data_IF_643311129277
#
_entry.id   IF_643311129277
#
_cell.length_a   1.000
_cell.length_b   1.000
_cell.length_c   1.000
_cell.angle_alpha   90.00
_cell.angle_beta   90.00
_cell.angle_gamma   90.00
#
_symmetry.space_group_name_H-M   'P 1'
#
loop_
_entity.id
_entity.type
_entity.pdbx_description
1 polymer ?
#
# COMPACT_ATOMS: atom_id res chain seq x y z
N UNK A 1 -21.90 -13.70 -1.06
CA UNK A 1 -22.53 -13.68 -0.17
C UNK A 1 -22.28 -12.52 0.83
N UNK A 2 -23.30 -12.58 2.24
CA UNK A 2 -22.62 -11.77 3.34
C UNK A 2 -22.72 -12.50 4.85
N UNK A 3 -21.63 -12.29 5.11
CA UNK A 3 -21.88 -12.86 6.31
C UNK A 3 -21.72 -12.25 7.37
N UNK A 4 -22.56 -12.42 8.70
CA UNK A 4 -22.82 -11.49 9.75
C UNK A 4 -22.07 -12.09 10.52
N UNK A 5 -21.01 -11.29 11.60
CA UNK A 5 -20.33 -11.75 13.35
C UNK A 5 -21.25 -11.26 13.80
N UNK A 6 -20.75 -11.80 14.94
CA UNK A 6 -21.15 -11.58 16.38
C UNK A 6 -21.20 -9.85 17.44
N UNK A 7 -20.44 -9.04 15.90
CA UNK A 7 -19.95 -8.21 16.59
C UNK A 7 -20.86 -7.29 15.58
N UNK A 8 -22.15 -7.73 14.87
CA UNK A 8 -23.20 -6.68 14.41
C UNK A 8 -22.43 -6.32 12.96
N UNK A 9 -21.25 -6.74 12.46
CA UNK A 9 -20.63 -6.26 11.06
C UNK A 9 -21.36 -7.45 10.43
N UNK A 10 -21.03 -6.87 8.91
CA UNK A 10 -21.97 -7.88 7.57
C UNK A 10 -20.78 -7.31 7.02
N UNK A 11 -19.84 -8.64 6.04
CA UNK A 11 -19.22 -8.58 5.47
C UNK A 11 -19.49 -8.89 4.02
N UNK A 12 -19.54 -8.59 2.52
CA UNK A 12 -19.57 -9.23 1.52
C UNK A 12 -18.59 -9.87 0.68
N UNK A 13 -18.79 -11.39 0.85
CA UNK A 13 -17.70 -12.21 0.07
C UNK A 13 -18.10 -12.94 -1.32
N UNK A 14 -17.36 -13.02 -1.53
CA UNK A 14 -17.51 -14.08 -3.02
C UNK A 14 -17.64 -15.51 -2.57
N UNK A 15 -18.63 -16.26 -2.88
CA UNK A 15 -18.83 -17.15 -2.66
C UNK A 15 -17.98 -18.46 -2.63
N UNK A 16 -17.28 -18.56 -3.79
CA UNK A 16 -15.55 -19.27 -4.60
C UNK A 16 -14.57 -18.95 -3.44
N UNK A 17 -14.56 -17.87 -2.20
CA UNK A 17 -14.12 -17.28 -1.19
C UNK A 17 -14.20 -17.75 0.01
N UNK A 18 -15.35 -17.63 0.29
CA UNK A 18 -16.08 -17.99 1.77
C UNK A 18 -16.04 -19.59 1.59
N UNK A 19 -16.19 -20.62 0.60
CA UNK A 19 -16.09 -21.71 0.30
C UNK A 19 -14.92 -22.30 0.69
N UNK A 20 -13.67 -21.78 0.54
CA UNK A 20 -12.06 -22.28 0.86
C UNK A 20 -11.26 -21.75 1.66
N UNK A 21 -11.64 -21.07 2.89
CA UNK A 21 -11.23 -20.30 3.78
C UNK A 21 -12.10 -19.99 4.77
N UNK A 22 -11.65 -19.83 5.90
CA UNK A 22 -12.13 -18.96 7.53
C UNK A 22 -11.83 -17.64 6.77
N UNK A 23 -13.21 -17.17 7.06
CA UNK A 23 -13.24 -15.34 6.78
C UNK A 23 -13.58 -14.99 7.90
N UNK A 24 -12.84 -14.09 8.49
CA UNK A 24 -12.53 -13.17 9.85
C UNK A 24 -13.02 -12.19 9.60
N UNK A 25 -13.89 -11.50 10.42
CA UNK A 25 -14.51 -10.41 10.91
C UNK A 25 -13.67 -9.03 10.80
N UNK A 26 -13.28 -8.28 9.62
CA UNK A 26 -12.70 -6.95 9.58
C UNK A 26 -12.73 -6.12 10.81
N UNK A 27 -13.68 -6.40 11.72
CA UNK A 27 -13.88 -5.34 12.86
C UNK A 27 -13.53 -6.16 14.58
N UNK A 28 -13.82 -6.92 14.54
CA UNK A 28 -13.36 -7.47 15.65
C UNK A 28 -12.38 -8.97 15.73
N UNK A 29 -11.86 -8.95 14.31
CA UNK A 29 -11.31 -10.05 14.01
C UNK A 29 -11.60 -11.77 14.68
N UNK A 30 -13.15 -11.97 15.11
CA UNK A 30 -13.60 -13.11 15.03
C UNK A 30 -13.73 -13.59 13.67
N UNK A 31 -13.74 -15.40 13.73
CA UNK A 31 -14.50 -16.29 12.89
C UNK A 31 -16.05 -16.37 12.55
N UNK A 32 -16.07 -15.45 11.19
CA UNK A 32 -17.06 -16.04 10.74
C UNK A 32 -18.03 -16.90 10.33
N UNK A 33 -18.92 -16.81 11.17
CA UNK A 33 -19.77 -18.40 11.33
C UNK A 33 -20.75 -18.44 10.10
N UNK A 34 -20.60 -19.90 9.17
CA UNK A 34 -21.70 -20.23 8.09
C UNK A 34 -22.80 -20.58 8.67
N UNK A 35 -23.82 -19.52 8.64
CA UNK A 35 -24.90 -20.26 8.66
C UNK A 35 -25.12 -21.52 8.67
N UNK A 36 -25.35 -22.25 9.46
CA UNK A 36 -26.00 -23.56 9.80
C UNK A 36 -26.84 -24.25 9.16
N UNK A 37 -27.63 -23.52 7.98
CA UNK A 37 -28.76 -23.29 7.88
C UNK A 37 -29.18 -23.42 6.23
N UNK A 38 -28.23 -23.53 5.31
CA UNK A 38 -27.59 -23.79 4.04
C UNK A 38 -27.95 -24.95 3.41
N UNK A 39 -28.86 -25.90 3.59
CA UNK A 39 -28.86 -27.01 3.33
C UNK A 39 -29.18 -27.14 2.02
N UNK A 40 -28.08 -27.26 0.89
CA UNK A 40 -27.64 -27.62 -0.42
C UNK A 40 -27.60 -29.25 -0.48
N UNK A 41 -29.25 -29.38 -1.45
CA UNK A 41 -29.21 -30.30 -1.72
C UNK A 41 -28.42 -31.26 -2.49
N UNK A 42 -27.20 -32.19 -1.95
CA UNK A 42 -26.66 -33.26 -2.77
C UNK A 42 -26.94 -33.39 -3.97
N UNK A 43 -25.86 -33.28 -4.88
CA UNK A 43 -25.86 -33.68 -6.19
C UNK A 43 -25.73 -35.27 -6.74
N UNK A 44 -27.24 -35.74 -7.09
CA UNK A 44 -27.51 -37.31 -7.33
C UNK A 44 -26.06 -37.78 -7.74
N UNK A 45 -25.47 -38.33 -7.81
CA UNK A 45 -24.84 -39.15 -8.70
C UNK A 45 -25.39 -40.47 -9.85
N UNK A 46 -25.05 -39.67 -11.20
CA UNK A 46 -25.87 -40.62 -12.12
C UNK A 46 -24.90 -41.62 -12.84
N UNK A 47 -24.86 -42.93 -12.18
CA UNK A 47 -23.99 -44.03 -13.14
C UNK A 47 -24.51 -44.00 -14.52
N UNK A 48 -23.71 -44.20 -15.54
CA UNK A 48 -23.86 -44.84 -17.05
C UNK A 48 -22.01 -45.11 -17.55
N UNK A 49 -22.32 -46.94 -17.07
CA UNK A 49 -21.69 -47.30 -17.94
C UNK A 49 -21.57 -47.54 -19.67
N UNK A 50 -20.17 -47.99 -20.17
CA UNK A 50 -20.12 -48.24 -21.42
C UNK A 50 -18.69 -47.79 -22.04
N UNK A 51 -18.19 -49.09 -21.72
CA UNK A 51 -17.32 -49.61 -22.93
C UNK A 51 -16.69 -48.60 -23.99
N UNK A 52 -14.94 -48.91 -23.77
CA UNK A 52 -14.25 -49.11 -25.15
C UNK A 52 -12.74 -49.68 -24.59
N UNK A 53 -12.86 -50.80 -24.71
CA UNK A 53 -10.94 -51.30 -24.00
C UNK A 53 -10.15 -51.29 -25.86
N UNK A 54 -9.47 -50.09 -25.35
CA UNK A 54 -8.41 -49.94 -26.25
C UNK A 54 -6.74 -50.45 -25.86
N UNK A 55 -6.43 -51.60 -26.32
CA UNK A 55 -5.09 -51.67 -25.74
C UNK A 55 -3.93 -50.76 -26.42
N UNK A 56 -2.94 -50.15 -25.15
CA UNK A 56 -2.01 -49.53 -25.60
C UNK A 56 -0.46 -50.35 -25.18
N UNK A 57 0.69 -50.08 -25.99
CA UNK A 57 1.79 -51.08 -25.88
C UNK A 57 2.28 -50.32 -24.31
N UNK A 58 3.30 -51.66 -23.78
CA UNK A 58 4.75 -50.95 -22.36
C UNK A 58 5.61 -50.53 -23.25
N UNK A 59 5.37 -48.79 -23.16
CA UNK A 59 6.68 -47.76 -22.97
C UNK A 59 7.39 -47.66 -22.06
N UNK A 60 8.22 -48.37 -21.39
CA UNK A 60 9.31 -47.75 -20.07
C UNK A 60 9.54 -46.75 -20.33
N UNK A 61 9.59 -45.88 -19.66
CA UNK A 61 10.70 -44.76 -19.64
C UNK A 61 10.44 -44.18 -17.65
N UNK A 62 11.45 -44.26 -17.14
CA UNK A 62 11.52 -43.75 -16.17
C UNK A 62 11.59 -42.30 -16.08
N UNK A 63 10.62 -41.40 -16.03
CA UNK A 63 10.54 -40.10 -15.49
C UNK A 63 10.52 -40.06 -14.18
N UNK A 64 12.02 -39.32 -13.56
CA UNK A 64 11.35 -39.19 -12.01
C UNK A 64 10.90 -38.07 -11.62
N UNK A 65 9.43 -38.63 -11.30
CA UNK A 65 8.23 -37.77 -10.72
C UNK A 65 9.03 -36.55 -9.99
N UNK A 66 9.25 -35.63 -9.81
CA UNK A 66 9.20 -34.82 -9.18
C UNK A 66 7.71 -34.71 -8.47
N UNK A 67 7.11 -35.19 -8.05
CA UNK A 67 6.06 -35.23 -6.38
C UNK A 67 5.71 -34.04 -5.98
N UNK A 68 4.96 -33.24 -6.92
CA UNK A 68 4.50 -31.87 -6.21
C UNK A 68 3.73 -32.26 -4.90
N UNK A 69 4.47 -31.87 -4.21
CA UNK A 69 4.40 -32.27 -2.47
C UNK A 69 2.76 -31.28 -2.56
N UNK A 70 1.92 -31.97 -2.08
CA UNK A 70 0.79 -30.79 -2.08
C UNK A 70 1.19 -30.73 -0.50
N UNK A 71 0.92 -28.91 -0.73
CA UNK A 71 1.31 -27.96 -0.19
C UNK A 71 0.38 -28.45 1.02
N UNK A 72 1.00 -28.28 2.44
CA UNK A 72 0.55 -28.36 3.41
C UNK A 72 -1.15 -27.98 3.99
N UNK A 73 -2.40 -28.43 4.06
CA UNK A 73 -3.56 -27.29 3.95
C UNK A 73 -3.50 -26.49 5.70
N UNK A 74 -2.41 -26.75 6.02
CA UNK A 74 -2.39 -25.87 7.37
C UNK A 74 -2.28 -23.81 7.11
N UNK A 75 -3.47 -23.95 8.30
CA UNK A 75 -3.25 -22.18 8.81
C UNK A 75 -1.71 -21.93 8.21
N UNK A 76 -2.11 -20.68 7.15
CA UNK A 76 -0.68 -20.21 6.77
C UNK A 76 0.08 -19.61 7.95
N UNK A 77 1.78 -19.25 8.53
CA UNK A 77 1.71 -18.60 9.75
C UNK A 77 1.63 -17.30 9.26
N UNK A 78 1.16 -16.84 11.17
CA UNK A 78 1.18 -15.47 10.95
C UNK A 78 1.13 -14.05 10.13
N UNK A 79 2.26 -14.49 9.92
CA UNK A 79 3.55 -13.42 9.12
C UNK A 79 3.61 -13.52 7.23
N UNK A 80 2.24 -14.42 7.20
CA UNK A 80 2.16 -14.41 5.72
C UNK A 80 1.08 -13.09 5.86
N UNK A 81 0.16 -13.27 6.65
CA UNK A 81 -1.05 -12.35 6.87
C UNK A 81 -0.85 -10.77 6.04
N UNK A 82 -1.75 -10.59 4.90
CA UNK A 82 -1.66 -8.73 4.73
C UNK A 82 -1.80 -7.75 5.54
N UNK A 83 -0.51 -6.95 6.06
CA UNK A 83 -0.72 -6.30 7.31
C UNK A 83 -1.53 -5.11 6.52
N UNK A 84 -2.80 -4.97 6.23
CA UNK A 84 -3.19 -3.49 6.13
C UNK A 84 -3.55 -2.42 6.42
N UNK A 85 -3.07 -2.32 7.59
CA UNK A 85 -3.22 -1.27 8.84
C UNK A 85 -1.51 -0.46 8.44
N UNK A 86 -0.60 -1.13 8.02
CA UNK A 86 0.49 -0.60 7.70
C UNK A 86 1.08 -0.27 6.01
N UNK A 87 0.45 -1.28 5.53
CA UNK A 87 0.26 -0.84 3.86
C UNK A 87 -0.30 0.37 3.46
N UNK A 88 -1.67 0.74 4.29
CA UNK A 88 -2.00 1.64 3.85
C UNK A 88 -1.63 3.38 3.96
N UNK A 89 -0.42 3.31 5.38
CA UNK A 89 0.44 4.03 5.40
C UNK A 89 1.15 4.66 4.63
N UNK A 90 1.71 3.04 4.27
CA UNK A 90 3.27 2.93 3.30
C UNK A 90 2.60 4.09 1.73
N UNK A 91 1.21 3.24 1.44
CA UNK A 91 0.91 3.72 0.37
C UNK A 91 0.30 5.20 0.31
N UNK A 92 0.36 5.58 1.58
CA UNK A 92 -0.39 7.41 1.35
C UNK A 92 0.87 8.20 1.84
N UNK A 93 1.71 7.74 1.76
CA UNK A 93 2.94 8.30 1.90
C UNK A 93 3.86 7.70 0.44
N UNK A 94 3.90 7.11 0.00
CA UNK A 94 3.99 6.60 -1.42
C UNK A 94 3.65 8.10 -2.43
N UNK A 95 1.74 7.70 -2.49
CA UNK A 95 1.11 9.04 -3.29
C UNK A 95 1.58 10.75 -3.01
N UNK A 96 1.62 10.96 -1.58
CA UNK A 96 2.40 12.43 -1.54
C UNK A 96 3.81 12.20 -2.24
N UNK A 97 4.65 11.29 -2.10
CA UNK A 97 6.16 11.85 -2.74
C UNK A 97 5.75 11.62 -4.42
N UNK A 98 4.65 10.94 -4.92
CA UNK A 98 4.41 11.00 -6.24
C UNK A 98 3.89 12.34 -6.68
N UNK A 99 2.80 12.66 -5.86
CA UNK A 99 2.38 14.14 -5.80
C UNK A 99 3.36 15.39 -5.65
N UNK A 100 4.24 15.38 -5.14
CA UNK A 100 5.01 16.30 -4.74
C UNK A 100 6.37 16.25 -6.13
N UNK A 101 6.50 15.08 -6.28
CA UNK A 101 7.18 15.08 -7.90
C UNK A 101 6.72 15.49 -8.84
N UNK A 102 5.33 15.06 -8.88
CA UNK A 102 4.77 15.96 -10.13
C UNK A 102 4.33 17.53 -9.80
N UNK A 103 4.36 18.33 -9.12
CA UNK A 103 3.62 19.29 -8.77
C UNK A 103 5.31 20.07 -8.91
N UNK A 104 6.34 19.65 -8.39
CA UNK A 104 7.71 19.75 -8.58
C UNK A 104 8.17 19.89 -9.78
N UNK A 105 7.66 19.02 -10.73
CA UNK A 105 7.29 19.15 -12.26
C UNK A 105 6.83 20.42 -13.04
N UNK A 106 5.94 20.33 -12.69
CA UNK A 106 4.99 21.36 -12.86
C UNK A 106 5.35 22.56 -12.87
N UNK A 107 5.66 23.11 -11.57
CA UNK A 107 6.26 24.37 -10.93
C UNK A 107 7.53 24.40 -11.86
N UNK A 108 8.43 23.75 -12.34
CA UNK A 108 9.58 23.73 -12.77
C UNK A 108 9.22 24.22 -14.56
N UNK A 109 8.22 24.08 -14.98
CA UNK A 109 7.62 24.64 -16.17
C UNK A 109 7.58 25.74 -15.89
N UNK A 110 6.55 26.14 -15.28
CA UNK A 110 6.10 27.62 -14.84
C UNK A 110 7.25 28.45 -14.48
N UNK A 111 8.49 28.05 -13.44
CA UNK A 111 9.51 28.88 -13.75
C UNK A 111 10.22 28.81 -14.76
N UNK A 112 10.29 28.37 -15.95
CA UNK A 112 10.58 28.16 -17.34
C UNK A 112 10.16 29.22 -18.16
N UNK A 113 8.85 29.67 -17.93
CA UNK A 113 8.01 30.93 -18.18
C UNK A 113 8.33 31.87 -17.90
N UNK A 114 9.04 32.23 -16.10
CA UNK A 114 9.68 33.33 -15.84
C UNK A 114 10.99 33.66 -15.82
N UNK A 115 12.03 32.88 -15.29
CA UNK A 115 13.28 33.22 -15.15
C UNK A 115 14.22 32.37 -16.70
N UNK A 116 13.53 31.40 -17.51
CA UNK A 116 14.17 31.12 -18.56
C UNK A 116 14.62 29.54 -18.22
N UNK A 117 15.33 28.75 -19.04
CA UNK A 117 15.54 27.59 -19.04
C UNK A 117 16.66 27.24 -18.43
N UNK A 118 17.11 28.10 -17.48
CA UNK A 118 18.07 27.45 -16.13
C UNK A 118 16.72 26.52 -15.45
N UNK A 119 15.74 27.02 -15.46
CA UNK A 119 14.55 26.50 -14.04
C UNK A 119 14.48 25.01 -14.54
N UNK A 120 15.26 24.61 -15.55
CA UNK A 120 15.08 23.25 -16.25
C UNK A 120 16.01 22.48 -15.10
N UNK A 121 16.93 22.80 -14.44
CA UNK A 121 17.96 21.79 -13.61
C UNK A 121 17.13 21.61 -12.06
N UNK A 122 15.83 21.66 -12.18
CA UNK A 122 15.21 21.33 -10.94
C UNK A 122 14.20 19.91 -11.36
N UNK A 123 14.34 19.79 -12.48
CA UNK A 123 13.26 18.65 -13.45
C UNK A 123 13.99 17.05 -12.44
N UNK A 124 15.43 17.18 -12.65
CA UNK A 124 16.15 16.17 -11.89
C UNK A 124 15.92 15.86 -10.13
N UNK A 125 16.01 17.42 -9.81
CA UNK A 125 15.22 17.24 -8.48
C UNK A 125 13.72 16.61 -8.12
N UNK A 126 12.71 17.00 -8.95
CA UNK A 126 11.90 16.52 -8.84
C UNK A 126 11.20 15.21 -9.51
N UNK A 127 12.57 14.37 -10.21
CA UNK A 127 12.31 13.09 -10.08
C UNK A 127 12.51 12.52 -9.31
N UNK A 128 13.12 12.55 -8.32
CA UNK A 128 13.68 11.99 -7.05
C UNK A 128 12.75 11.62 -6.55
N UNK A 129 11.66 12.73 -5.70
CA UNK A 129 11.01 11.79 -4.79
C UNK A 129 9.43 11.73 -5.69
N UNK A 130 8.89 11.38 -6.88
CA UNK A 130 8.06 10.79 -7.74
C UNK A 130 8.86 9.17 -7.66
N UNK A 131 10.09 9.00 -8.05
CA UNK A 131 10.76 7.98 -8.39
C UNK A 131 10.85 7.17 -6.88
N UNK A 132 11.35 7.71 -5.66
CA UNK A 132 10.76 7.47 -4.28
C UNK A 132 9.57 6.68 -4.10
N UNK A 133 8.46 7.88 -4.40
CA UNK A 133 7.04 7.21 -4.47
C UNK A 133 6.92 6.34 -4.62
N UNK A 134 7.36 5.97 -6.33
CA UNK A 134 7.35 4.39 -6.85
C UNK A 134 8.04 3.73 -6.56
N UNK A 135 8.95 3.98 -6.06
CA UNK A 135 9.76 2.59 -5.36
C UNK A 135 8.75 1.92 -4.15
N UNK A 136 8.47 3.24 -3.22
CA UNK A 136 7.75 2.55 -2.01
C UNK A 136 6.29 1.90 -2.32
N UNK A 137 5.60 2.72 -3.66
CA UNK A 137 4.70 1.85 -4.00
C UNK A 137 4.87 0.31 -4.20
N UNK A 138 5.96 0.02 -4.84
CA UNK A 138 6.51 -1.48 -5.22
C UNK A 138 7.03 -2.59 -3.99
N UNK A 139 6.88 -1.31 -2.33
CA UNK A 139 7.61 -2.27 -1.62
C UNK A 139 8.92 -2.38 -1.57
N UNK A 140 10.03 -1.51 -2.16
CA UNK A 140 11.11 -1.56 -2.66
C UNK A 140 12.25 -1.14 -1.38
N UNK A 141 12.73 -1.78 -0.83
CA UNK A 141 13.72 -2.13 0.06
C UNK A 141 14.80 -1.18 0.31
N UNK A 142 15.39 -0.64 -1.16
CA UNK A 142 15.96 0.83 -1.24
C UNK A 142 15.70 2.19 -1.29
N UNK A 143 14.09 2.44 -1.73
CA UNK A 143 13.63 3.06 -1.43
C UNK A 143 12.79 3.53 0.02
N UNK A 144 12.44 2.53 1.01
CA UNK A 144 11.88 2.77 2.15
C UNK A 144 13.35 3.84 2.94
N UNK A 145 14.61 2.67 2.80
CA UNK A 145 15.82 3.67 3.48
C UNK A 145 16.38 4.69 2.51
N UNK A 146 16.49 4.96 1.61
CA UNK A 146 16.48 6.09 1.00
C UNK A 146 15.41 7.83 1.07
N UNK A 147 14.32 6.93 1.62
CA UNK A 147 13.35 8.14 2.27
C UNK A 147 13.53 7.77 3.95
N UNK A 148 13.97 7.46 4.41
CA UNK A 148 14.16 7.53 6.03
C UNK A 148 15.58 8.14 5.93
N UNK A 149 16.99 8.39 4.77
CA UNK A 149 17.85 8.97 5.44
C UNK A 149 17.19 10.68 4.72
N UNK A 150 16.33 10.55 3.60
CA UNK A 150 16.18 12.04 3.48
C UNK A 150 15.45 12.60 4.86
N UNK A 151 14.10 11.87 5.41
CA UNK A 151 13.97 12.30 6.03
C UNK A 151 14.41 13.19 7.32
N UNK A 152 15.97 12.18 7.76
CA UNK A 152 16.76 12.20 8.55
C UNK A 152 17.44 13.79 8.15
N UNK A 153 17.97 13.43 7.04
CA UNK A 153 18.59 15.23 6.48
C UNK A 153 17.54 16.05 6.69
N UNK A 154 16.34 16.04 6.31
CA UNK A 154 15.34 17.06 6.17
C UNK A 154 15.12 17.49 8.04
N UNK A 155 15.34 16.65 8.70
CA UNK A 155 15.55 17.19 10.39
C UNK A 155 16.61 18.13 11.02
N UNK A 156 17.37 17.52 10.43
CA UNK A 156 18.81 18.10 10.15
C UNK A 156 18.95 19.33 9.47
N UNK A 157 18.51 19.98 8.39
CA UNK A 157 18.02 20.89 7.87
C UNK A 157 16.83 21.98 8.57
N UNK A 158 16.40 21.50 9.07
CA UNK A 158 15.48 22.15 9.73
C UNK A 158 16.03 23.04 11.16
N UNK A 159 16.41 21.69 12.09
CA UNK A 159 17.08 22.40 13.11
C UNK A 159 18.15 23.38 12.72
N UNK A 160 18.95 23.29 11.65
CA UNK A 160 19.84 24.14 11.69
C UNK A 160 19.01 25.61 11.34
N UNK A 161 18.42 25.47 10.43
CA UNK A 161 17.63 26.97 10.36
C UNK A 161 16.66 27.26 11.41
N UNK A 162 16.47 26.55 12.19
CA UNK A 162 15.73 27.21 13.54
C UNK A 162 16.79 27.67 14.42
N UNK A 163 18.21 27.24 14.38
CA UNK A 163 19.23 28.03 15.00
C UNK A 163 19.43 28.92 14.16
N UNK A 164 19.84 29.49 12.95
CA UNK A 164 19.84 30.05 12.14
C UNK A 164 18.94 31.64 12.30
N UNK A 165 18.11 31.19 12.97
CA UNK A 165 16.78 32.02 12.71
C UNK A 165 16.05 32.28 11.94
N UNK A 166 15.77 31.55 10.57
CA UNK A 166 15.33 31.12 8.92
C UNK A 166 13.82 30.96 9.23
N UNK A 167 13.58 30.22 10.19
CA UNK A 167 12.30 29.50 9.98
C UNK A 167 11.13 29.74 11.32
N UNK A 168 10.16 30.10 10.61
CA UNK A 168 9.29 30.28 11.30
C UNK A 168 8.96 29.02 12.49
N UNK A 169 8.65 28.98 13.62
CA UNK A 169 8.21 27.83 14.95
C UNK A 169 7.35 26.95 13.97
N UNK A 170 6.21 27.12 13.23
CA UNK A 170 4.96 26.90 12.73
C UNK A 170 5.42 26.28 11.01
N UNK A 171 6.27 26.63 10.73
CA UNK A 171 6.96 25.85 9.38
C UNK A 171 8.45 24.70 10.35
N UNK A 172 8.46 24.58 10.68
CA UNK A 172 9.61 24.05 11.35
C UNK A 172 8.25 22.94 12.03
N UNK A 173 8.00 23.28 13.06
CA UNK A 173 7.20 22.31 13.33
C UNK A 173 6.21 21.53 12.94
N UNK A 174 5.72 21.58 11.55
CA UNK A 174 5.04 21.41 10.60
C UNK A 174 6.16 20.11 9.65
N UNK A 175 6.84 20.64 9.57
CA UNK A 175 8.37 19.72 8.99
C UNK A 175 8.87 18.76 10.05
N UNK A 176 9.20 19.21 10.97
CA UNK A 176 9.49 17.86 11.94
C UNK A 176 8.38 17.10 12.20
N UNK A 177 7.30 17.40 12.41
CA UNK A 177 6.09 16.54 12.82
C UNK A 177 6.00 15.60 11.75
N UNK A 178 5.75 15.98 10.42
CA UNK A 178 6.01 15.24 9.10
C UNK A 178 6.78 14.22 9.24
N UNK A 179 8.18 14.69 9.44
CA UNK A 179 9.23 13.89 9.25
C UNK A 179 9.49 12.63 10.26
N UNK A 180 9.28 12.86 11.25
CA UNK A 180 9.31 11.84 12.15
C UNK A 180 8.39 11.31 12.27
N UNK A 181 7.02 11.39 11.76
CA UNK A 181 5.83 10.54 11.44
C UNK A 181 6.26 9.96 10.49
N UNK A 182 7.14 10.36 9.21
CA UNK A 182 7.75 9.03 8.00
C UNK A 182 8.29 8.25 9.02
N UNK A 183 9.96 8.59 9.55
CA UNK A 183 9.90 7.60 10.31
C UNK A 183 10.12 7.06 10.88
N UNK A 184 8.52 7.26 12.17
CA UNK A 184 7.95 6.09 13.18
C UNK A 184 7.34 5.09 12.37
N UNK A 185 6.79 5.39 10.83
CA UNK A 185 6.32 4.12 10.10
C UNK A 185 7.27 3.48 9.63
N UNK A 186 8.27 4.57 8.17
CA UNK A 186 8.86 3.36 7.67
C UNK A 186 10.46 2.80 8.19
N UNK A 187 10.59 3.15 9.89
CA UNK A 187 11.95 3.15 10.48
C UNK A 187 11.42 1.54 11.26
N UNK A 188 9.83 1.22 11.70
CA UNK A 188 9.45 0.46 12.29
C UNK A 188 9.41 -1.15 11.96
N UNK A 189 9.69 -2.14 12.94
CA UNK A 189 9.89 -3.25 12.84
C UNK A 189 8.80 -4.20 11.55
N UNK A 190 7.76 -3.14 11.46
CA UNK A 190 6.27 -3.65 10.72
C UNK A 190 6.44 -3.10 9.35
N UNK A 191 6.83 -1.73 9.28
CA UNK A 191 7.62 -1.53 7.95
C UNK A 191 8.92 -2.65 7.52
N UNK A 192 9.53 -3.10 8.00
CA UNK A 192 10.18 -4.70 7.87
C UNK A 192 9.85 -5.75 7.19
N UNK A 193 8.51 -6.16 7.77
CA UNK A 193 7.66 -7.13 7.26
C UNK A 193 7.16 -6.51 5.75
N UNK A 194 6.58 -5.40 5.62
CA UNK A 194 6.40 -4.82 4.32
C UNK A 194 7.03 -4.92 3.33
N UNK A 195 8.07 -4.51 3.71
CA UNK A 195 9.29 -4.35 2.82
C UNK A 195 10.15 -5.17 2.21
N UNK A 196 9.73 -6.78 2.76
CA UNK A 196 10.49 -8.18 2.60
C UNK A 196 9.65 -8.74 0.85
N UNK A 197 10.59 -9.64 0.76
CA UNK A 197 10.08 -10.17 -0.54
C UNK A 197 8.86 -11.45 -0.51
N UNK A 198 9.00 -11.80 0.69
CA UNK A 198 7.68 -12.57 1.26
C UNK A 198 6.44 -11.89 0.78
N UNK A 199 6.88 -10.56 1.52
CA UNK A 199 5.27 -9.78 1.59
C UNK A 199 4.75 -9.39 -0.22
N UNK A 200 5.92 -8.80 -0.58
CA UNK A 200 5.64 -8.28 -2.09
C UNK A 200 4.92 -9.71 -2.88
N UNK A 201 5.05 -11.12 -2.32
CA UNK A 201 4.59 -12.13 -3.19
C UNK A 201 3.44 -11.78 -2.72
N UNK A 202 3.24 -11.97 -1.75
CA UNK A 202 1.99 -12.01 -0.67
C UNK A 202 0.84 -10.75 -1.42
N UNK A 203 1.47 -10.21 -1.70
CA UNK A 203 0.43 -8.83 -2.43
C UNK A 203 0.05 -9.24 -3.80
N UNK A 204 1.19 -9.52 -4.55
CA UNK A 204 1.12 -9.82 -6.22
C UNK A 204 0.10 -10.95 -6.27
N UNK A 205 0.02 -12.11 -5.07
CA UNK A 205 -1.18 -13.27 -5.66
C UNK A 205 -2.12 -12.67 -4.73
N UNK A 206 -2.54 -11.47 -4.87
CA UNK A 206 -3.85 -10.43 -3.95
C UNK A 206 -3.96 -9.49 -4.69
N UNK A 207 -3.64 -9.44 -5.81
CA UNK A 207 -3.69 -8.25 -6.88
C UNK A 207 -4.94 -7.48 -7.12
N UNK A 208 -6.19 -8.47 -6.38
CA UNK A 208 -7.35 -7.81 -7.07
C UNK A 208 -8.10 -7.14 -5.56
N UNK A 209 -7.21 -6.99 -4.33
CA UNK A 209 -7.62 -6.73 -3.18
C UNK A 209 -6.52 -5.26 -3.30
N UNK A 210 -7.56 -3.76 -3.15
CA UNK A 210 -6.78 -2.61 -3.47
C UNK A 210 -6.85 -2.42 -1.73
N UNK A 211 -5.85 -1.40 -1.12
CA UNK A 211 -5.59 -0.61 -0.01
C UNK A 211 -6.63 0.45 0.13
N UNK A 212 -7.51 0.82 1.19
CA UNK A 212 -8.08 2.25 1.37
C UNK A 212 -7.14 2.88 1.43
N UNK A 213 -5.91 3.07 0.76
CA UNK A 213 -4.90 4.07 1.26
C UNK A 213 -5.29 5.35 1.81
N UNK A 214 -6.55 6.32 1.53
CA UNK A 214 -7.12 7.15 1.77
C UNK A 214 -7.26 7.52 2.92
N UNK A 215 -7.68 5.96 3.21
CA UNK A 215 -8.02 6.24 5.31
C UNK A 215 -6.87 6.38 6.12
N UNK A 216 -5.99 6.46 5.84
CA UNK A 216 -4.68 6.49 6.63
C UNK A 216 -4.44 8.37 7.15
N UNK A 217 -4.14 8.71 7.92
CA UNK A 217 -3.75 9.90 8.43
C UNK A 217 -2.85 10.33 7.47
N UNK A 218 -1.99 9.66 7.49
CA UNK A 218 -0.92 10.12 6.66
C UNK A 218 -1.58 10.84 5.42
N UNK A 219 -2.74 10.87 4.66
CA UNK A 219 -3.17 11.36 3.84
C UNK A 219 -3.85 12.35 4.10
N UNK A 220 -4.54 12.45 5.15
CA UNK A 220 -5.58 13.66 5.51
C UNK A 220 -5.07 14.84 5.94
N UNK A 221 -3.73 14.53 6.82
CA UNK A 221 -3.09 15.69 7.61
C UNK A 221 -2.21 16.41 6.28
N UNK A 222 -1.84 15.66 5.63
CA UNK A 222 -0.92 16.51 4.23
C UNK A 222 -2.00 17.25 3.42
N UNK A 223 -3.08 16.92 3.25
CA UNK A 223 -4.05 17.24 2.01
C UNK A 223 -4.68 18.64 3.30
N UNK A 224 -5.08 18.44 4.16
CA UNK A 224 -6.11 19.59 4.87
C UNK A 224 -4.54 20.52 5.31
N UNK A 225 -3.39 20.46 5.22
CA UNK A 225 -2.20 21.58 5.46
C UNK A 225 -2.07 22.34 3.91
N UNK A 226 -1.99 21.42 3.19
CA UNK A 226 -2.16 21.98 1.42
C UNK A 226 -3.44 22.52 0.94
N UNK A 227 -4.39 22.54 1.59
CA UNK A 227 -6.03 23.09 1.47
C UNK A 227 -5.64 24.13 2.29
N UNK A 228 -5.49 24.28 3.18
CA UNK A 228 -5.16 25.63 4.25
C UNK A 228 -3.90 26.50 3.84
N UNK A 229 -3.05 25.74 3.34
CA UNK A 229 -1.97 26.78 2.43
C UNK A 229 -2.45 27.67 1.17
N UNK A 230 -3.32 27.03 0.21
CA UNK A 230 -4.04 27.29 -0.40
C UNK A 230 -5.16 28.35 -0.45
N UNK A 231 -5.86 28.44 0.64
CA UNK A 231 -6.93 29.41 0.94
C UNK A 231 -5.88 30.51 1.77
N UNK A 232 -4.70 30.40 2.39
CA UNK A 232 -4.33 31.18 2.64
C UNK A 232 -3.92 32.36 1.94
N UNK A 233 -3.29 31.41 0.55
CA UNK A 233 -2.78 32.33 -0.74
C UNK A 233 -3.42 33.37 -1.29
N UNK A 234 -4.94 32.24 -1.47
CA UNK A 234 -5.85 32.72 -2.38
C UNK A 234 -6.37 33.85 -1.97
N UNK A 235 -6.71 34.24 -0.50
CA UNK A 235 -7.24 35.32 0.28
C UNK A 235 -5.70 37.00 0.10
N UNK A 236 -4.57 36.00 0.23
CA UNK A 236 -3.50 37.09 0.18
C UNK A 236 -3.42 37.71 -0.95
N UNK A 237 -3.79 36.99 -2.23
CA UNK A 237 -4.06 37.52 -3.80
C UNK A 237 -5.10 38.58 -3.81
N UNK A 238 -6.23 37.79 -3.00
CA UNK A 238 -7.26 38.53 -3.49
C UNK A 238 -7.23 40.17 -2.40
N UNK A 239 -6.75 40.37 -1.99
CA UNK A 239 -6.56 41.44 -0.47
C UNK A 239 -5.18 42.14 -1.57
N UNK A 240 -4.54 41.76 -2.24
CA UNK A 240 -3.61 42.38 -3.13
C UNK A 240 -4.24 43.02 -4.71
N UNK A 241 -5.40 42.84 -5.09
CA UNK A 241 -6.47 43.35 -5.85
C UNK A 241 -7.68 44.30 -5.87
N UNK A 242 -7.71 44.28 -4.53
CA UNK A 242 -8.52 45.64 -3.89
C UNK A 242 -7.95 46.61 -3.55
#
# INVERSE_FOLDING_TARGET
>A
MALTCGCGATEKVTEGYASRRRVFCGNCKQLLQRPEGATGTAPVASSARGGAQGRRPPSRAAGTGFGKAAAPEGPLPAHTQRMFDFERHVVAIAFWYRLGGVLAAVGAFILVALIGPIALIVLPLAAVPYLLGHGLSRYLPAARWLVVAISILSLARTAFAIHAGESSLLEAGLSIGWDAAVLAVLASASAGHVFSADYRDVVRRSAGVQVAWWTSPFFYLPAGLALLGLLAAASFVASALL
#
